data_IF_112217857616
#
_entry.id   IF_112217857616
#
_cell.length_a   1.000
_cell.length_b   1.000
_cell.length_c   1.000
_cell.angle_alpha   90.00
_cell.angle_beta   90.00
_cell.angle_gamma   90.00
#
_symmetry.space_group_name_H-M   'P 1'
#
loop_
_entity.id
_entity.type
_entity.pdbx_description
1 polymer ?
#
# COMPACT_ATOMS: atom_id res chain seq x y z
N UNK A 1 24.13 -57.06 10.13
CA UNK A 1 25.02 -57.75 9.08
C UNK A 1 24.64 -58.04 8.04
N UNK A 2 24.00 -57.92 6.64
CA UNK A 2 24.88 -56.94 5.97
C UNK A 2 24.21 -55.90 4.88
N UNK A 3 24.73 -54.45 5.00
CA UNK A 3 25.33 -53.77 4.59
C UNK A 3 25.27 -53.83 3.20
N UNK A 4 24.84 -52.56 2.46
CA UNK A 4 25.00 -52.08 1.43
C UNK A 4 25.54 -53.08 0.08
N UNK A 5 24.50 -52.68 -1.07
CA UNK A 5 25.48 -52.31 -2.90
C UNK A 5 23.85 -51.68 -3.53
N UNK A 6 23.95 -51.20 -3.98
CA UNK A 6 23.96 -51.13 -5.67
C UNK A 6 22.96 -49.46 -5.74
N UNK A 7 23.65 -47.97 -5.58
CA UNK A 7 23.63 -46.64 -6.47
C UNK A 7 24.52 -47.00 -7.29
N UNK A 8 24.27 -46.72 -8.42
CA UNK A 8 25.15 -45.97 -9.60
C UNK A 8 24.85 -47.17 -10.72
N UNK A 9 24.68 -46.69 -12.06
CA UNK A 9 24.74 -45.67 -12.89
C UNK A 9 23.34 -45.55 -13.30
N UNK A 10 22.55 -44.70 -13.74
CA UNK A 10 22.57 -43.47 -15.03
C UNK A 10 21.93 -42.00 -14.72
N UNK A 11 22.64 -41.30 -13.75
CA UNK A 11 22.39 -39.91 -13.71
C UNK A 11 23.28 -38.55 -13.89
N UNK A 12 23.91 -39.15 -15.13
CA UNK A 12 24.44 -38.13 -15.82
C UNK A 12 24.25 -37.32 -17.19
N UNK A 13 22.88 -37.03 -17.76
CA UNK A 13 22.38 -36.76 -18.27
C UNK A 13 21.34 -35.79 -17.98
N UNK A 14 21.05 -35.22 -17.16
CA UNK A 14 20.05 -34.19 -16.78
C UNK A 14 20.16 -32.92 -16.69
N UNK A 15 19.79 -31.73 -17.49
CA UNK A 15 20.44 -30.62 -16.71
C UNK A 15 20.05 -30.55 -15.60
N UNK A 16 21.04 -29.63 -15.61
CA UNK A 16 20.50 -29.30 -13.48
C UNK A 16 19.10 -28.69 -13.65
N UNK A 17 18.65 -27.94 -14.40
CA UNK A 17 17.48 -26.88 -14.04
C UNK A 17 16.40 -27.35 -14.22
N UNK A 18 16.04 -29.31 -14.60
CA UNK A 18 15.45 -30.06 -14.45
C UNK A 18 15.12 -30.83 -12.92
N UNK A 19 16.11 -31.04 -12.14
CA UNK A 19 16.46 -31.24 -10.75
C UNK A 19 15.76 -30.70 -9.94
N UNK A 20 15.74 -28.92 -9.81
CA UNK A 20 15.09 -28.08 -9.50
C UNK A 20 14.01 -28.11 -9.47
N UNK A 21 12.71 -28.96 -10.00
CA UNK A 21 11.19 -29.44 -10.51
C UNK A 21 10.87 -29.96 -9.98
N UNK A 22 10.90 -31.62 -9.92
CA UNK A 22 10.53 -32.70 -9.67
C UNK A 22 10.89 -33.45 -8.27
N UNK A 23 10.69 -33.32 -7.52
CA UNK A 23 10.35 -34.32 -6.34
C UNK A 23 9.06 -34.73 -5.65
N UNK A 24 8.43 -35.78 -6.74
CA UNK A 24 7.11 -36.26 -6.05
C UNK A 24 7.53 -37.30 -5.71
N UNK A 25 7.68 -37.90 -4.22
CA UNK A 25 7.69 -39.36 -3.77
C UNK A 25 6.72 -39.55 -2.28
N UNK A 26 5.85 -39.97 -2.59
CA UNK A 26 4.79 -40.55 -1.48
C UNK A 26 4.99 -39.86 -0.02
N UNK A 27 3.71 -38.56 -0.34
CA UNK A 27 3.35 -38.33 1.02
C UNK A 27 3.90 -37.21 2.07
N UNK A 28 4.75 -36.59 1.53
CA UNK A 28 5.79 -35.36 2.03
C UNK A 28 5.57 -33.89 1.46
N UNK A 29 4.52 -33.08 2.10
CA UNK A 29 4.66 -32.24 1.73
C UNK A 29 5.88 -31.17 1.12
N UNK A 30 6.46 -30.25 0.65
CA UNK A 30 7.43 -29.45 0.34
C UNK A 30 7.64 -28.99 1.77
N UNK A 31 9.30 -28.74 2.32
CA UNK A 31 9.66 -27.95 2.72
C UNK A 31 10.11 -26.66 2.02
N UNK A 32 8.82 -26.33 1.73
CA UNK A 32 9.31 -24.72 0.54
C UNK A 32 9.70 -23.54 1.66
N UNK A 33 9.91 -23.40 3.35
CA UNK A 33 10.32 -22.76 4.17
C UNK A 33 11.90 -23.39 5.22
N UNK A 34 13.07 -22.63 5.17
CA UNK A 34 14.01 -22.88 6.10
C UNK A 34 13.71 -22.64 7.05
N UNK A 35 14.48 -22.97 8.01
CA UNK A 35 15.27 -22.23 9.44
C UNK A 35 16.30 -20.72 8.63
N UNK A 36 15.94 -19.76 9.29
CA UNK A 36 16.59 -18.26 8.87
C UNK A 36 15.95 -17.78 7.63
N UNK A 37 15.08 -18.31 6.82
CA UNK A 37 13.86 -17.45 6.15
C UNK A 37 13.20 -16.20 6.57
N UNK A 38 13.29 -15.30 5.58
CA UNK A 38 12.51 -14.20 5.99
C UNK A 38 11.52 -13.80 5.50
N UNK A 39 10.60 -13.80 6.22
CA UNK A 39 9.17 -13.98 5.22
C UNK A 39 8.47 -12.15 5.59
N UNK A 40 7.03 -12.45 5.15
CA UNK A 40 6.17 -11.18 5.55
C UNK A 40 5.18 -12.01 6.11
N UNK A 41 4.37 -11.55 7.26
CA UNK A 41 3.24 -11.85 7.69
C UNK A 41 2.34 -10.46 8.01
N UNK A 42 0.52 -10.58 7.08
CA UNK A 42 0.14 -10.01 7.62
C UNK A 42 0.08 -9.00 8.46
N UNK A 43 0.15 -7.94 8.51
CA UNK A 43 -0.43 -7.04 9.31
C UNK A 43 0.85 -6.60 10.29
N UNK A 44 1.83 -7.44 10.30
CA UNK A 44 2.75 -7.58 11.85
C UNK A 44 3.94 -7.42 11.03
N UNK A 45 3.95 -7.65 9.13
CA UNK A 45 5.35 -6.69 8.58
C UNK A 45 6.29 -8.24 8.49
N UNK A 46 7.76 -7.61 8.64
CA UNK A 46 8.33 -9.19 8.22
C UNK A 46 8.60 -9.83 9.77
N UNK A 47 9.29 -11.07 9.64
CA UNK A 47 9.18 -12.05 10.36
C UNK A 47 10.34 -13.37 9.82
N UNK A 48 11.00 -13.61 10.74
CA UNK A 48 12.36 -14.69 10.55
C UNK A 48 11.57 -15.97 11.23
N UNK A 49 12.03 -17.10 10.56
CA UNK A 49 11.66 -18.18 10.68
C UNK A 49 12.61 -18.67 11.85
N UNK A 50 12.38 -19.24 12.90
CA UNK A 50 13.21 -19.36 13.99
C UNK A 50 13.44 -21.09 14.12
N UNK A 51 12.34 -21.50 14.38
CA UNK A 51 12.19 -23.33 14.11
C UNK A 51 11.01 -23.60 13.20
N UNK A 52 11.02 -24.99 12.86
CA UNK A 52 10.42 -25.67 12.43
C UNK A 52 10.14 -27.06 13.54
N UNK A 53 8.71 -27.16 14.34
CA UNK A 53 8.90 -27.78 14.90
C UNK A 53 7.39 -28.92 14.58
N UNK A 54 7.52 -29.97 14.84
CA UNK A 54 6.42 -31.38 14.67
C UNK A 54 5.64 -31.07 16.12
N UNK A 55 4.49 -31.13 16.15
CA UNK A 55 3.28 -30.90 17.51
C UNK A 55 2.15 -31.71 16.90
N UNK A 56 1.91 -32.18 17.70
CA UNK A 56 0.78 -33.51 18.17
C UNK A 56 -0.39 -32.57 19.04
N UNK A 57 -1.13 -31.82 18.29
CA UNK A 57 -2.35 -31.36 19.03
C UNK A 57 -4.37 -32.37 18.94
N UNK A 58 -4.60 -32.39 19.97
CA UNK A 58 -5.77 -33.28 19.45
C UNK A 58 -5.47 -34.88 18.76
N UNK A 59 -4.09 -35.20 18.41
CA UNK A 59 -4.07 -36.85 17.85
C UNK A 59 -3.78 -36.38 16.50
N UNK A 60 -3.95 -35.09 16.20
CA UNK A 60 -3.20 -34.56 14.99
C UNK A 60 -1.78 -34.23 14.81
N UNK A 61 -1.17 -34.86 14.08
CA UNK A 61 0.32 -34.31 13.98
C UNK A 61 0.69 -33.54 13.30
N UNK A 62 1.23 -32.09 13.23
CA UNK A 62 1.44 -30.77 12.27
C UNK A 62 2.90 -30.52 11.98
N UNK A 63 3.22 -29.92 11.47
CA UNK A 63 4.45 -29.48 11.55
C UNK A 63 4.19 -27.80 11.79
N UNK A 64 4.78 -27.22 12.72
CA UNK A 64 4.46 -25.88 13.23
C UNK A 64 5.78 -24.73 13.15
N UNK A 65 5.64 -23.52 12.03
CA UNK A 65 6.81 -22.84 11.71
C UNK A 65 6.57 -21.61 12.78
N UNK A 66 7.60 -21.59 13.85
CA UNK A 66 7.70 -20.14 14.52
C UNK A 66 8.44 -19.33 14.02
N UNK A 67 7.74 -18.06 13.84
CA UNK A 67 7.83 -16.74 13.14
C UNK A 67 8.82 -15.96 14.61
N UNK A 68 9.16 -14.74 14.47
CA UNK A 68 9.74 -13.43 15.05
C UNK A 68 9.67 -12.60 14.23
N UNK A 69 8.66 -11.82 14.70
CA UNK A 69 8.73 -10.57 13.78
C UNK A 69 9.59 -9.41 14.44
N UNK A 70 10.00 -9.20 12.95
CA UNK A 70 11.77 -8.03 13.46
C UNK A 70 11.34 -6.71 14.22
N UNK A 71 9.88 -6.14 13.15
CA UNK A 71 9.56 -4.72 13.92
C UNK A 71 8.50 -4.39 14.68
N UNK A 72 8.84 -6.01 15.92
CA UNK A 72 8.25 -6.06 17.05
C UNK A 72 8.66 -6.88 17.97
N UNK A 73 9.39 -6.24 19.31
CA UNK A 73 10.13 -6.33 21.01
C UNK A 73 9.39 -8.34 20.98
N UNK A 74 9.77 -9.14 20.76
CA UNK A 74 9.37 -10.47 21.38
C UNK A 74 7.87 -11.04 20.53
N UNK A 75 7.74 -10.23 19.33
CA UNK A 75 6.71 -11.22 19.09
C UNK A 75 6.47 -12.47 18.76
N UNK A 76 5.94 -13.61 19.34
CA UNK A 76 6.61 -15.09 18.15
C UNK A 76 4.73 -15.23 17.63
N UNK A 77 4.74 -16.26 16.39
CA UNK A 77 3.80 -16.57 15.66
C UNK A 77 3.64 -17.81 15.33
N UNK A 78 3.18 -18.83 15.70
CA UNK A 78 2.76 -20.01 15.47
C UNK A 78 2.31 -20.42 14.02
N UNK A 79 2.69 -21.23 13.14
CA UNK A 79 1.77 -21.21 11.96
C UNK A 79 2.27 -22.61 11.14
N UNK A 80 0.94 -22.90 11.27
CA UNK A 80 0.88 -24.48 11.07
C UNK A 80 1.47 -24.50 8.95
N UNK A 81 1.96 -25.31 8.56
CA UNK A 81 2.91 -25.33 7.57
C UNK A 81 2.11 -25.56 7.11
N UNK A 82 0.84 -26.30 7.00
CA UNK A 82 -0.18 -26.53 5.54
C UNK A 82 -1.23 -25.30 5.55
N UNK A 83 -1.01 -24.20 6.16
CA UNK A 83 -2.41 -23.25 6.23
C UNK A 83 -1.11 -21.96 5.79
N UNK A 84 -0.32 -21.83 5.52
CA UNK A 84 0.88 -20.86 5.77
C UNK A 84 0.39 -19.50 4.48
N UNK A 85 0.24 -20.45 3.21
CA UNK A 85 -0.26 -19.79 1.97
C UNK A 85 -1.89 -18.98 2.40
N UNK A 86 -2.54 -19.58 3.33
CA UNK A 86 -4.13 -19.52 3.55
C UNK A 86 -4.26 -18.21 4.81
N UNK A 87 -2.84 -17.84 5.64
CA UNK A 87 -2.94 -16.87 6.99
C UNK A 87 -1.89 -15.75 6.05
N UNK A 88 -1.59 -16.21 4.33
CA UNK A 88 -0.91 -15.02 4.08
C UNK A 88 0.08 -14.86 4.16
N UNK A 89 1.32 -15.93 4.46
CA UNK A 89 2.38 -15.24 4.73
C UNK A 89 3.27 -15.27 3.66
N UNK A 90 4.26 -14.09 3.07
CA UNK A 90 4.75 -14.63 1.67
C UNK A 90 6.25 -14.14 2.22
N UNK A 91 7.04 -14.55 0.81
CA UNK A 91 8.36 -13.97 0.62
C UNK A 91 8.24 -12.40 0.56
N UNK A 92 9.61 -12.05 1.13
CA UNK A 92 10.11 -10.51 0.80
C UNK A 92 9.82 -10.00 -0.48
N UNK A 93 9.69 -9.20 -0.64
CA UNK A 93 9.43 -8.16 -2.14
C UNK A 93 11.21 -7.45 -2.47
N UNK A 94 11.19 -8.35 -3.83
CA UNK A 94 12.72 -7.15 -4.51
C UNK A 94 12.87 -6.55 -4.50
N UNK A 95 13.66 -5.73 -5.03
CA UNK A 95 14.07 -4.30 -5.08
C UNK A 95 13.38 -3.28 -6.16
N UNK A 96 12.88 -3.99 -7.22
CA UNK A 96 11.97 -3.40 -8.29
C UNK A 96 10.50 -3.46 -7.43
N UNK A 97 10.28 -4.08 -7.18
CA UNK A 97 8.99 -3.57 -6.09
C UNK A 97 8.86 -2.79 -5.44
N UNK A 98 10.36 -2.27 -4.36
CA UNK A 98 10.76 -1.51 -3.74
C UNK A 98 10.65 -0.34 -4.38
N UNK A 99 11.45 -0.41 -5.66
CA UNK A 99 10.94 0.83 -6.66
C UNK A 99 9.44 1.49 -7.29
N UNK A 100 8.35 0.62 -7.39
CA UNK A 100 7.40 1.10 -7.46
C UNK A 100 6.66 1.29 -6.26
N UNK A 101 6.97 0.86 -5.08
CA UNK A 101 6.59 1.55 -3.93
C UNK A 101 7.17 2.47 -3.36
N UNK A 102 8.41 3.18 -3.83
CA UNK A 102 8.80 4.79 -3.91
C UNK A 102 8.11 5.34 -5.08
N UNK A 103 7.37 4.75 -6.19
CA UNK A 103 6.72 5.51 -7.03
C UNK A 103 5.28 6.27 -6.37
N UNK A 104 4.92 4.88 -6.12
CA UNK A 104 3.74 5.59 -5.35
C UNK A 104 3.81 6.52 -3.99
N UNK A 105 4.37 6.73 -3.35
CA UNK A 105 4.93 7.42 -2.28
C UNK A 105 5.05 8.67 -2.75
N UNK A 106 5.30 8.94 -3.98
CA UNK A 106 5.75 10.19 -4.90
C UNK A 106 4.91 10.39 -5.57
N UNK A 107 3.76 9.65 -5.68
CA UNK A 107 2.71 10.28 -6.24
C UNK A 107 2.08 11.38 -5.32
N UNK A 108 1.23 12.64 -6.21
CA UNK A 108 0.17 13.56 -5.22
C UNK A 108 -0.92 12.89 -5.64
N UNK A 109 -1.67 12.69 -4.11
CA UNK A 109 -3.09 12.24 -4.53
C UNK A 109 -4.45 14.02 -4.38
N UNK A 110 -4.81 13.44 -4.90
CA UNK A 110 -6.33 14.28 -5.16
C UNK A 110 -7.35 13.67 -4.39
N UNK A 111 -7.57 14.07 -3.04
CA UNK A 111 -8.27 13.42 -2.35
C UNK A 111 -9.89 13.24 -2.72
N UNK A 112 -10.30 12.11 -2.91
CA UNK A 112 -11.83 12.05 -3.25
C UNK A 112 -12.57 11.99 -2.04
N UNK A 113 -13.57 12.77 -1.78
CA UNK A 113 -14.70 13.54 -0.44
C UNK A 113 -15.27 12.75 -0.28
N UNK A 114 -14.94 11.46 0.72
CA UNK A 114 -15.77 10.40 0.89
C UNK A 114 -15.20 10.67 2.80
N UNK A 115 -16.71 9.91 2.55
CA UNK A 115 -16.54 10.02 4.49
C UNK A 115 -15.75 9.15 5.23
N UNK A 116 -14.99 10.06 6.37
CA UNK A 116 -14.65 9.86 7.04
C UNK A 116 -13.85 8.14 7.40
N UNK A 117 -15.20 7.75 8.02
CA UNK A 117 -15.31 6.17 8.45
C UNK A 117 -15.58 5.39 7.47
N UNK A 118 -15.65 5.25 6.07
CA UNK A 118 -15.59 4.52 5.28
C UNK A 118 -14.22 4.64 4.63
N UNK A 119 -13.13 5.68 4.78
CA UNK A 119 -11.73 5.91 4.51
C UNK A 119 -10.99 4.77 5.43
N UNK A 120 -11.22 5.37 6.84
CA UNK A 120 -10.86 4.46 7.89
C UNK A 120 -10.95 3.07 7.56
N UNK A 121 -12.10 2.45 7.42
CA UNK A 121 -12.45 0.84 6.97
C UNK A 121 -11.81 0.24 5.39
N UNK A 122 -11.54 1.50 4.92
CA UNK A 122 -10.86 1.08 3.53
C UNK A 122 -8.91 0.93 3.58
N UNK A 123 -8.85 2.15 4.56
CA UNK A 123 -7.62 1.39 4.88
C UNK A 123 -6.92 0.70 5.97
N UNK A 124 -7.97 0.09 6.69
CA UNK A 124 -7.65 -1.49 7.75
C UNK A 124 -7.79 -2.22 6.89
N UNK A 125 -8.60 -2.40 5.58
CA UNK A 125 -8.64 -3.66 4.42
C UNK A 125 -7.21 -3.68 3.72
N UNK A 126 -7.06 -2.49 3.38
CA UNK A 126 -5.36 -2.07 2.20
C UNK A 126 -4.27 -2.86 3.59
N UNK A 127 -4.71 -2.39 4.46
CA UNK A 127 -3.09 -2.95 5.84
C UNK A 127 -3.28 -4.36 5.55
N UNK A 128 -4.56 -4.79 6.13
CA UNK A 128 -4.86 -6.75 5.94
C UNK A 128 -4.47 -7.44 5.18
N UNK A 129 -4.67 -6.78 4.00
CA UNK A 129 -4.60 -7.44 2.47
C UNK A 129 -2.66 -7.91 2.78
N UNK A 130 -1.65 -6.98 3.31
CA UNK A 130 -0.32 -7.75 3.29
C UNK A 130 0.29 -6.86 2.02
N UNK A 131 -0.58 -6.42 0.96
CA UNK A 131 0.15 -5.73 0.34
C UNK A 131 0.79 -4.84 0.19
N UNK A 132 2.20 -4.71 -0.44
CA UNK A 132 3.58 -3.61 0.21
C UNK A 132 3.22 -2.42 -0.68
N UNK A 133 2.35 -2.87 -2.19
CA UNK A 133 1.90 -1.50 -2.55
C UNK A 133 0.76 -0.68 -1.97
N UNK A 134 -0.65 -1.69 -1.78
CA UNK A 134 -1.14 -0.87 -0.98
C UNK A 134 -1.43 -0.33 0.61
N UNK A 135 -0.27 -1.24 0.93
CA UNK A 135 0.17 -0.09 2.13
C UNK A 135 1.24 1.05 1.95
N UNK A 136 1.96 1.31 0.85
CA UNK A 136 2.52 2.48 0.31
C UNK A 136 1.38 3.50 0.22
N UNK A 137 -0.12 3.25 -0.37
CA UNK A 137 -0.86 3.89 -0.73
C UNK A 137 -1.57 4.50 0.72
N UNK A 138 -1.55 3.19 1.94
CA UNK A 138 -2.07 3.89 2.58
C UNK A 138 -1.21 4.89 3.45
N UNK A 139 -0.04 4.70 3.20
CA UNK A 139 1.03 5.66 3.97
C UNK A 139 1.19 6.70 3.68
N UNK A 140 1.46 7.13 2.12
CA UNK A 140 1.33 8.00 1.17
C UNK A 140 0.03 8.90 1.26
N UNK A 141 -0.92 8.21 1.66
CA UNK A 141 -2.38 9.18 1.79
C UNK A 141 -2.55 9.75 3.13
N UNK A 142 -1.86 8.95 4.15
CA UNK A 142 -2.25 9.50 5.99
C UNK A 142 -0.79 10.69 5.76
N UNK A 143 0.05 10.27 5.64
CA UNK A 143 1.22 11.51 5.35
C UNK A 143 0.52 12.61 4.89
N UNK A 144 0.40 12.14 3.54
CA UNK A 144 -0.14 14.09 3.15
C UNK A 144 -1.53 14.81 3.98
N UNK A 145 -2.54 14.11 4.47
CA UNK A 145 -3.28 14.27 5.19
C UNK A 145 -2.70 14.69 6.96
N UNK A 146 -1.76 14.19 6.92
CA UNK A 146 -0.75 14.79 8.51
C UNK A 146 -0.50 16.19 8.09
N UNK A 147 -0.36 16.51 7.46
CA UNK A 147 -0.26 17.98 6.40
C UNK A 147 -1.05 19.13 6.06
N UNK A 148 -2.08 18.34 6.31
CA UNK A 148 -3.58 19.06 6.45
C UNK A 148 -3.39 20.27 7.64
N UNK A 149 -4.14 21.26 7.17
CA UNK A 149 -4.95 21.71 8.45
C UNK A 149 -6.18 21.16 9.73
N UNK A 150 -6.45 20.10 8.68
CA UNK A 150 -7.18 19.67 9.87
C UNK A 150 -6.91 17.82 10.71
N UNK A 151 -5.12 17.38 9.83
CA UNK A 151 -4.37 16.70 10.60
C UNK A 151 -4.88 15.06 10.74
N UNK A 152 -4.39 14.56 11.00
CA UNK A 152 -4.81 12.72 12.05
C UNK A 152 -5.60 12.82 12.99
N UNK A 153 -6.57 11.70 13.54
CA UNK A 153 -6.74 11.38 14.26
C UNK A 153 -6.18 10.46 15.08
N UNK A 154 -6.32 10.24 16.70
CA UNK A 154 -5.71 9.62 17.32
C UNK A 154 -5.27 8.03 16.51
N UNK A 155 -6.37 7.76 15.79
CA UNK A 155 -7.00 6.43 15.50
C UNK A 155 -5.82 6.32 13.70
N UNK A 156 -5.78 7.19 13.01
CA UNK A 156 -5.39 7.63 12.03
C UNK A 156 -3.93 7.77 11.91
N UNK A 157 -3.19 8.48 13.22
CA UNK A 157 -1.81 8.74 13.98
C UNK A 157 -1.36 6.99 13.63
N UNK A 158 -2.49 6.04 14.96
CA UNK A 158 -1.70 4.83 15.38
C UNK A 158 -1.90 3.79 13.69
N UNK A 159 -2.39 4.55 12.79
CA UNK A 159 -2.89 3.63 12.11
C UNK A 159 -1.52 3.91 11.09
N UNK A 160 -1.52 5.30 10.42
CA UNK A 160 0.33 5.29 9.95
C UNK A 160 1.50 5.14 10.18
N UNK A 161 1.81 4.96 11.50
CA UNK A 161 2.65 4.77 12.46
C UNK A 161 2.99 3.24 12.04
N UNK A 162 1.98 2.52 12.12
CA UNK A 162 1.81 1.17 12.09
C UNK A 162 2.31 0.40 10.88
N UNK A 163 1.40 1.33 9.44
CA UNK A 163 1.79 1.42 8.24
C UNK A 163 3.06 1.28 7.77
N UNK A 164 3.70 2.66 8.74
CA UNK A 164 5.06 2.76 8.06
C UNK A 164 6.12 1.55 8.42
N UNK A 165 5.68 1.35 9.84
CA UNK A 165 6.64 0.31 10.44
C UNK A 165 6.81 -0.78 9.54
N UNK A 166 5.99 -1.27 8.99
CA UNK A 166 5.70 -2.34 8.40
C UNK A 166 6.24 -2.57 6.90
N UNK A 167 6.00 -1.09 6.35
CA UNK A 167 6.70 -0.84 5.06
C UNK A 167 8.53 -0.64 5.20
N UNK A 168 8.76 -0.03 6.40
CA UNK A 168 10.11 0.37 6.94
C UNK A 168 10.52 -1.25 6.88
N UNK A 169 10.34 -1.78 7.63
CA UNK A 169 10.74 -3.75 8.21
C UNK A 169 11.06 -4.31 6.35
N UNK A 170 9.75 -3.85 5.53
CA UNK A 170 9.98 -4.76 4.48
C UNK A 170 11.02 -3.86 3.49
N UNK A 171 11.75 -2.67 2.83
CA UNK A 171 12.29 -1.84 2.70
C UNK A 171 13.66 -2.41 3.03
N UNK A 172 14.02 -2.89 4.09
CA UNK A 172 14.93 -2.66 4.99
C UNK A 172 15.56 -4.15 4.37
N UNK A 173 14.57 -4.90 4.91
CA UNK A 173 15.26 -6.67 4.15
C UNK A 173 15.45 -6.69 2.53
N UNK A 174 14.51 -5.90 1.74
CA UNK A 174 14.63 -5.81 0.31
C UNK A 174 15.95 -5.47 0.07
N UNK A 175 16.24 -4.35 0.91
CA UNK A 175 17.82 -3.87 0.25
C UNK A 175 18.77 -4.24 1.34
N UNK A 176 18.38 -4.73 1.92
CA UNK A 176 19.74 -5.66 2.90
C UNK A 176 20.24 -3.83 3.70
N UNK A 177 19.48 -3.42 4.16
CA UNK A 177 19.88 -1.66 4.85
C UNK A 177 19.45 -1.99 6.30
N UNK A 178 19.64 -1.22 7.44
CA UNK A 178 19.29 -0.82 8.51
C UNK A 178 17.46 -0.79 8.62
N UNK A 179 17.06 -0.27 9.64
CA UNK A 179 15.54 -0.31 9.81
C UNK A 179 15.32 1.56 9.93
N UNK A 180 16.71 2.28 10.36
CA UNK A 180 16.85 3.93 10.50
C UNK A 180 17.23 4.43 9.10
N UNK A 181 17.76 3.57 8.24
CA UNK A 181 18.49 4.06 6.69
C UNK A 181 17.13 3.72 5.98
N UNK A 182 16.30 2.63 6.01
CA UNK A 182 15.05 2.32 5.46
C UNK A 182 14.05 3.48 5.87
N UNK A 183 13.98 4.06 7.37
CA UNK A 183 12.81 5.34 7.38
C UNK A 183 13.49 6.92 7.04
N UNK A 184 14.62 6.47 6.79
CA UNK A 184 15.21 7.72 6.16
C UNK A 184 14.77 7.82 4.60
N UNK A 185 14.97 6.28 3.49
CA UNK A 185 14.67 6.47 2.66
C UNK A 185 12.83 6.60 2.27
N UNK A 186 11.88 6.48 3.42
CA UNK A 186 10.62 6.56 3.06
C UNK A 186 10.42 8.48 3.86
N UNK A 187 10.71 9.03 4.29
CA UNK A 187 11.19 9.91 4.80
C UNK A 187 11.68 10.92 3.14
N UNK A 188 12.78 10.41 2.36
CA UNK A 188 12.73 11.22 1.87
C UNK A 188 11.88 10.69 0.09
N UNK A 189 11.33 9.83 0.17
CA UNK A 189 10.29 9.70 -1.16
C UNK A 189 8.94 10.62 -0.78
N UNK A 190 8.82 10.67 0.72
CA UNK A 190 7.38 11.45 0.89
C UNK A 190 7.90 12.88 0.97
N UNK A 191 9.14 13.45 0.86
CA UNK A 191 9.55 14.79 0.54
C UNK A 191 9.85 15.79 2.21
N UNK A 192 9.95 15.13 3.19
CA UNK A 192 10.07 15.03 4.39
C UNK A 192 11.61 15.55 4.81
N UNK A 193 12.47 14.57 3.80
CA UNK A 193 14.33 14.77 4.33
C UNK A 193 14.57 15.30 2.51
N UNK A 194 15.74 15.59 2.65
CA UNK A 194 16.28 15.85 1.20
C UNK A 194 17.72 14.18 0.92
N UNK A 195 17.35 13.82 -0.26
CA UNK A 195 18.12 12.66 -1.02
C UNK A 195 19.85 12.73 -0.65
N UNK A 196 20.77 12.11 -0.14
CA UNK A 196 21.54 11.57 0.49
C UNK A 196 22.67 10.96 -1.11
N UNK A 197 23.52 11.71 -0.87
CA UNK A 197 24.38 10.89 -2.12
C UNK A 197 24.69 9.40 -2.07
N UNK A 198 24.07 8.64 -2.61
CA UNK A 198 23.97 7.39 -2.90
C UNK A 198 22.58 6.64 -2.02
N UNK A 199 21.92 7.28 -2.03
CA UNK A 199 20.14 7.14 -2.07
C UNK A 199 19.66 6.39 -3.58
N UNK A 200 20.42 6.71 -4.62
CA UNK A 200 19.50 6.58 -6.04
C UNK A 200 20.15 4.99 -6.08
N UNK A 201 21.06 4.22 -5.38
CA UNK A 201 21.31 2.69 -5.50
C UNK A 201 19.94 1.94 -4.90
N UNK A 202 19.48 2.35 -4.13
CA UNK A 202 17.73 1.80 -3.33
C UNK A 202 16.73 2.57 -3.80
N UNK A 203 17.18 2.98 -5.25
CA UNK A 203 15.67 3.67 -5.55
C UNK A 203 14.75 4.30 -5.29
N UNK A 204 15.57 5.51 -3.90
CA UNK A 204 14.98 6.48 -3.06
C UNK A 204 15.39 7.42 -4.17
N UNK A 205 14.67 8.56 -4.63
CA UNK A 205 14.86 9.99 -5.19
C UNK A 205 13.87 11.02 -4.68
N UNK A 206 14.32 12.20 -3.88
CA UNK A 206 13.00 13.03 -3.91
C UNK A 206 11.84 13.08 -4.85
N UNK A 207 10.37 13.74 -4.08
CA UNK A 207 9.65 13.49 -5.12
C UNK A 207 9.83 15.05 -5.92
N UNK A 208 9.33 15.00 -7.06
CA UNK A 208 9.50 16.40 -8.06
C UNK A 208 9.28 17.80 -7.67
N UNK A 209 7.84 17.65 -6.49
CA UNK A 209 7.10 18.04 -5.78
C UNK A 209 7.02 17.43 -4.32
N UNK A 210 7.11 18.50 -3.20
CA UNK A 210 6.59 17.65 -2.01
C UNK A 210 5.51 17.67 -1.60
N UNK A 211 5.01 16.59 -0.71
CA UNK A 211 3.39 16.28 -0.59
C UNK A 211 2.57 17.76 -0.31
N UNK A 212 3.11 18.47 0.73
CA UNK A 212 2.85 19.83 1.18
C UNK A 212 2.05 20.67 -0.31
N UNK A 213 3.29 21.05 -0.90
CA UNK A 213 2.95 21.82 -2.06
C UNK A 213 2.11 21.44 -2.99
N UNK A 214 1.91 20.35 -3.27
CA UNK A 214 0.93 20.22 -4.60
C UNK A 214 -0.10 20.07 -3.89
N UNK A 215 -0.47 19.42 -2.57
CA UNK A 215 -1.83 19.78 -1.92
C UNK A 215 -2.31 21.53 -2.45
N UNK A 216 -1.27 22.50 -1.75
CA UNK A 216 -1.54 23.91 -1.82
C UNK A 216 -1.92 24.13 -3.28
N UNK A 217 -1.79 23.74 -4.37
CA UNK A 217 -1.82 24.15 -5.66
C UNK A 217 -3.28 23.31 -6.41
N UNK A 218 -3.58 22.23 -5.30
CA UNK A 218 -4.80 21.40 -5.76
C UNK A 218 -6.18 22.01 -5.09
N UNK A 219 -5.81 22.93 -3.78
CA UNK A 219 -6.56 23.42 -3.47
C UNK A 219 -7.04 24.78 -3.69
N UNK A 220 -5.97 25.68 -3.90
CA UNK A 220 -5.96 26.69 -5.62
C UNK A 220 -6.72 26.52 -6.64
N UNK A 221 -6.54 25.37 -7.12
CA UNK A 221 -7.15 25.05 -8.20
C UNK A 221 -8.38 24.38 -7.82
N UNK A 222 -8.61 23.95 -6.55
CA UNK A 222 -10.49 23.89 -6.45
C UNK A 222 -11.02 25.18 -6.23
N UNK A 223 -10.30 25.86 -5.38
CA UNK A 223 -10.91 27.52 -5.24
C UNK A 223 -11.44 28.37 -6.49
N UNK A 224 -10.08 27.89 -7.48
CA UNK A 224 -10.42 28.63 -8.89
C UNK A 224 -11.44 27.82 -9.42
N UNK A 225 -11.67 26.37 -9.79
CA UNK A 225 -12.92 25.97 -9.90
C UNK A 225 -14.49 26.11 -9.45
N UNK A 226 -14.60 26.26 -8.15
CA UNK A 226 -15.76 26.56 -7.15
C UNK A 226 -15.87 28.19 -7.89
N UNK A 227 -15.36 28.99 -8.01
CA UNK A 227 -15.47 30.40 -8.49
C UNK A 227 -15.73 30.49 -9.34
N UNK A 228 -15.29 29.66 -10.98
CA UNK A 228 -15.23 29.64 -11.94
C UNK A 228 -17.12 29.22 -12.12
N UNK A 229 -17.21 28.06 -11.26
CA UNK A 229 -18.69 27.26 -11.39
C UNK A 229 -19.78 28.47 -10.71
N UNK A 230 -19.23 28.99 -9.99
CA UNK A 230 -20.12 30.04 -8.93
C UNK A 230 -20.50 31.16 -9.91
N UNK A 231 -19.61 31.45 -10.99
CA UNK A 231 -19.66 32.63 -11.49
C UNK A 231 -20.21 32.05 -12.76
N UNK A 232 -20.49 31.17 -13.36
CA UNK A 232 -21.06 30.42 -14.79
C UNK A 232 -22.81 30.23 -13.68
N UNK A 233 -22.74 29.94 -12.94
CA UNK A 233 -24.30 29.50 -12.19
C UNK A 233 -24.94 31.40 -12.25
N UNK A 234 -23.86 31.96 -12.26
CA UNK A 234 -24.45 33.58 -11.65
C UNK A 234 -24.44 34.38 -13.00
N UNK A 235 -24.05 33.85 -14.05
CA UNK A 235 -24.52 34.20 -15.74
C UNK A 235 -25.67 33.69 -16.06
N UNK A 236 -25.81 32.07 -15.96
CA UNK A 236 -26.90 31.54 -16.16
C UNK A 236 -28.12 31.68 -15.80
N UNK A 237 -28.15 32.41 -13.93
CA UNK A 237 -29.59 33.07 -13.70
C UNK A 237 -29.36 34.31 -14.21
N UNK A 238 -28.75 34.94 -14.53
CA UNK A 238 -29.00 36.51 -15.48
C UNK A 238 -29.61 36.58 -16.76
N UNK A 239 -28.78 35.30 -17.62
CA UNK A 239 -29.45 35.15 -18.39
C UNK A 239 -31.31 34.65 -18.77
N UNK A 240 -31.38 33.92 -17.88
CA UNK A 240 -32.56 33.25 -17.67
C UNK A 240 -33.43 34.52 -17.36
N UNK A 241 -33.13 35.83 -16.28
CA UNK A 241 -33.67 36.96 -16.31
C UNK A 241 -34.13 37.99 -17.09
N UNK A 242 -33.01 38.51 -17.80
CA UNK A 242 -33.21 39.26 -18.97
C UNK A 242 -34.43 38.31 -20.34
N UNK A 243 -34.13 37.32 -20.34
CA UNK A 243 -35.06 36.63 -21.56
C UNK A 243 -36.63 36.70 -20.74
N UNK A 244 -36.97 37.14 -19.51
CA UNK A 244 -38.15 36.94 -18.92
C UNK A 244 -38.53 38.41 -19.10
N UNK A 245 -37.94 39.67 -19.32
CA UNK A 245 -38.17 41.29 -18.81
C UNK A 245 -38.49 41.56 -20.30
N UNK A 246 -37.84 41.07 -21.76
CA UNK A 246 -37.93 41.09 -23.02
C UNK A 246 -39.37 40.49 -23.56
N UNK A 247 -39.94 39.29 -22.82
CA UNK A 247 -41.20 39.02 -23.65
C UNK A 247 -42.44 39.92 -22.08
N UNK A 248 -42.18 40.38 -21.46
CA UNK A 248 -43.22 41.79 -20.82
C UNK A 248 -43.16 42.98 -21.74
N UNK A 249 -42.62 43.16 -22.30
CA UNK A 249 -42.64 44.52 -22.91
C UNK A 249 -43.47 44.34 -24.39
N UNK A 250 -43.70 43.54 -25.22
CA UNK A 250 -44.62 42.95 -25.96
C UNK A 250 -46.71 43.34 -25.74
N UNK A 251 -46.69 43.35 -24.51
CA UNK A 251 -47.68 43.74 -24.10
C UNK A 251 -47.96 45.51 -23.27
N UNK A 252 -47.98 46.40 -24.20
CA UNK A 252 -48.76 47.94 -24.27
C UNK A 252 -48.38 48.12 -25.62
N UNK A 253 -50.04 48.34 -25.70
CA UNK A 253 -51.55 48.72 -26.27
C UNK A 253 -50.75 49.29 -27.61
N UNK A 254 -52.21 49.22 -28.67
CA UNK A 254 -52.55 50.82 -28.84
C UNK A 254 -54.25 50.58 -28.89
N UNK A 255 -54.82 51.51 -28.83
CA UNK A 255 -56.27 52.01 -28.74
C UNK A 255 -56.97 52.03 -29.86
N UNK A 256 -58.12 51.34 -29.74
CA UNK A 256 -59.24 52.18 -30.94
C UNK A 256 -60.76 51.71 -30.63
N UNK A 257 -61.80 52.52 -29.89
CA UNK A 257 -62.77 53.17 -30.99
C UNK A 257 -63.88 52.17 -31.50
N UNK A 258 -65.01 51.95 -30.73
CA UNK A 258 -66.54 52.17 -31.32
C UNK A 258 -67.71 52.04 -30.60
N UNK A 259 -68.23 53.47 -29.94
CA UNK A 259 -69.72 53.09 -30.60
C UNK A 259 -70.53 52.43 -29.39
N UNK A 260 -71.72 52.57 -28.57
CA UNK A 260 -72.77 53.91 -29.01
C UNK A 260 -73.43 54.96 -28.22
#
# INVERSE_FOLDING_TARGET
>A
MFLEALIFLDFLSVPQSIIDKLTLREGCLYMEYKVGDTVVYPRHGAARIEEITERTLRGVTRIYLRLTVLSSDGLEISVPADAVDKVGVREVVNGVAVAKVFEILRTPIVEEKTNWSRRYKLNVEKIATGDVNKIAEVVRDLSQRDDDEHGLSAGEKRMLSKARNILTSEIALSEKIDDEEAQRLLDVNLGYQDPEPGDEKHHAQAPEEAAYQTLFRLEEEEKAEKAAAKKAAKEAKKASKDDKDSKKEDKEDPASESED
#
